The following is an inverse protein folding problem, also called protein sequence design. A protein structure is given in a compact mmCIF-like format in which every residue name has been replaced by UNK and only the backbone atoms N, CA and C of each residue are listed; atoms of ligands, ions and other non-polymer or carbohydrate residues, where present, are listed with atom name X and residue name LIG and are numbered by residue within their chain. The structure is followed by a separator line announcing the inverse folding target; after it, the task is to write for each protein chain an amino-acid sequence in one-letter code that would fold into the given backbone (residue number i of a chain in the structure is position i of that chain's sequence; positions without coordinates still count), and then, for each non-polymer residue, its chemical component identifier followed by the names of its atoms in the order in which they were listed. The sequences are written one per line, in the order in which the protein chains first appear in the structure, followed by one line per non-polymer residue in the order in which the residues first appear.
data_IF_734215396731
#
_entry.id   IF_734215396731
#
_cell.length_a   1.000
_cell.length_b   1.000
_cell.length_c   1.000
_cell.angle_alpha   90.00
_cell.angle_beta   90.00
_cell.angle_gamma   90.00
#
_symmetry.space_group_name_H-M   'P 1'
#
loop_
_entity.id
_entity.type
_entity.pdbx_description
1 polymer ?
#
# COMPACT_ATOMS: atom_id res chain seq x y z
N UNK A 1 3.84 -30.63 25.67
CA UNK A 1 3.47 -30.51 24.59
C UNK A 1 2.51 -29.37 24.35
N UNK A 2 2.72 -28.11 24.02
CA UNK A 2 1.95 -27.63 23.74
C UNK A 2 2.72 -26.39 22.93
N UNK A 3 3.86 -26.69 22.20
CA UNK A 3 4.68 -25.59 21.61
C UNK A 3 4.17 -25.46 20.14
N UNK A 4 2.90 -26.29 19.65
CA UNK A 4 2.25 -26.11 18.18
C UNK A 4 1.02 -25.52 18.56
N UNK A 5 1.15 -24.54 19.85
CA UNK A 5 0.03 -23.71 19.85
C UNK A 5 0.67 -22.13 19.80
N UNK A 6 1.97 -22.43 19.74
CA UNK A 6 2.86 -21.02 19.46
C UNK A 6 3.41 -20.94 18.56
N UNK A 7 3.29 -22.14 17.60
CA UNK A 7 4.52 -21.93 16.36
C UNK A 7 3.51 -21.24 15.40
N UNK A 8 4.76 -20.79 14.64
CA UNK A 8 3.39 -20.04 13.42
C UNK A 8 2.87 -20.64 12.50
N UNK A 9 1.53 -19.80 12.06
CA UNK A 9 0.71 -20.79 11.01
C UNK A 9 1.23 -21.68 10.36
N UNK A 10 1.90 -20.73 9.17
CA UNK A 10 2.53 -21.39 8.37
C UNK A 10 3.93 -21.81 8.24
N UNK A 11 4.97 -22.67 8.14
CA UNK A 11 6.10 -23.23 8.20
C UNK A 11 6.98 -21.90 7.51
N UNK A 12 7.59 -21.45 7.75
CA UNK A 12 8.91 -20.59 7.50
C UNK A 12 9.61 -21.11 5.97
N UNK A 13 9.98 -22.41 6.46
CA UNK A 13 10.89 -23.10 5.53
C UNK A 13 10.01 -23.76 4.92
N UNK A 14 8.35 -23.47 4.54
CA UNK A 14 7.85 -24.27 3.71
C UNK A 14 7.91 -23.69 2.17
N UNK A 15 7.95 -24.11 1.19
CA UNK A 15 7.58 -23.81 -0.02
C UNK A 15 5.85 -22.97 -0.30
N UNK A 16 5.14 -22.13 0.39
CA UNK A 16 4.34 -21.83 0.39
C UNK A 16 4.21 -20.53 0.37
N UNK A 17 3.55 -19.82 -0.95
CA UNK A 17 4.06 -18.61 -1.73
C UNK A 17 2.81 -17.60 -0.74
N UNK A 18 3.85 -17.63 0.81
CA UNK A 18 3.23 -16.50 1.28
C UNK A 18 4.25 -14.77 0.76
N UNK A 19 4.00 -14.09 1.25
CA UNK A 19 4.86 -12.71 0.97
C UNK A 19 5.61 -12.77 2.44
N UNK A 20 6.72 -12.09 2.13
CA UNK A 20 7.87 -12.41 3.01
C UNK A 20 7.78 -11.78 4.42
N UNK A 21 6.98 -10.62 4.50
CA UNK A 21 6.43 -10.01 5.54
C UNK A 21 5.11 -10.70 6.24
N UNK A 22 4.42 -11.72 5.56
CA UNK A 22 3.39 -12.51 6.04
C UNK A 22 3.62 -12.45 7.98
N UNK A 23 2.25 -12.31 9.04
CA UNK A 23 2.31 -12.38 9.99
C UNK A 23 2.20 -14.29 10.17
N UNK A 24 1.62 -14.58 9.21
CA UNK A 24 1.20 -16.17 9.56
C UNK A 24 3.01 -17.06 9.06
N UNK A 25 4.02 -16.36 8.72
CA UNK A 25 5.22 -16.76 9.06
C UNK A 25 5.91 -16.58 10.27
N UNK A 26 4.95 -15.58 10.78
CA UNK A 26 5.98 -15.57 11.96
C UNK A 26 5.27 -15.53 13.69
N UNK A 27 4.04 -15.75 13.37
CA UNK A 27 2.96 -15.67 14.87
C UNK A 27 1.91 -16.66 14.21
N UNK A 28 1.70 -17.55 15.83
CA UNK A 28 0.14 -18.63 15.29
C UNK A 28 -1.02 -17.89 14.74
N UNK A 29 -1.90 -18.91 14.55
CA UNK A 29 -3.18 -18.29 14.12
C UNK A 29 -3.66 -17.36 14.70
N UNK A 30 -3.88 -17.64 15.84
CA UNK A 30 -4.30 -16.85 16.62
C UNK A 30 -4.03 -15.32 17.08
N UNK A 31 -2.25 -15.08 16.40
CA UNK A 31 -2.16 -13.87 16.82
C UNK A 31 -2.15 -12.90 15.73
N UNK A 32 -3.09 -13.37 14.39
CA UNK A 32 -2.79 -11.99 13.33
C UNK A 32 -4.58 -12.15 12.87
N UNK A 33 -5.35 -11.43 12.09
CA UNK A 33 -6.58 -11.15 11.38
C UNK A 33 -5.92 -10.95 9.92
N UNK A 34 -7.13 -11.32 9.32
CA UNK A 34 -7.18 -11.39 7.42
C UNK A 34 -8.17 -10.54 7.34
N UNK A 35 -7.50 -9.54 6.56
CA UNK A 35 -8.39 -8.77 5.58
C UNK A 35 -8.77 -9.23 4.16
N UNK A 36 -10.05 -8.65 3.86
CA UNK A 36 -10.44 -8.67 2.21
C UNK A 36 -8.91 -7.92 1.11
N UNK A 37 -8.81 -6.66 1.74
CA UNK A 37 -7.65 -5.99 0.98
C UNK A 37 -7.16 -5.15 2.01
N UNK A 38 -6.15 -4.11 1.07
CA UNK A 38 -5.45 -3.17 2.31
C UNK A 38 -6.10 -2.02 2.46
N UNK A 39 -5.83 -1.09 3.50
CA UNK A 39 -7.22 -0.01 3.73
C UNK A 39 -6.24 0.90 4.57
N UNK A 40 -6.87 1.56 5.04
CA UNK A 40 -6.27 2.96 5.76
C UNK A 40 -6.37 2.52 7.47
N UNK A 41 -7.50 1.74 8.02
CA UNK A 41 -7.69 1.02 9.47
C UNK A 41 -6.75 0.05 9.46
N UNK A 42 -6.05 -0.24 8.28
CA UNK A 42 -5.37 -1.23 9.12
C UNK A 42 -3.22 -0.77 8.29
N UNK A 43 -2.91 0.41 8.68
CA UNK A 43 -1.43 1.07 8.14
C UNK A 43 -0.45 0.27 8.14
N UNK A 44 0.29 0.15 7.17
CA UNK A 44 1.85 -0.13 7.02
C UNK A 44 2.37 0.16 7.77
N UNK A 45 3.06 -0.52 9.10
CA UNK A 45 4.66 -0.52 9.65
C UNK A 45 5.70 -1.01 9.32
N UNK A 46 6.39 -0.01 9.31
CA UNK A 46 7.56 -0.06 8.66
C UNK A 46 8.88 -0.66 9.32
N UNK A 47 8.50 -0.72 11.01
CA UNK A 47 9.68 -1.11 11.53
C UNK A 47 9.08 -2.76 11.49
N UNK A 48 8.43 -3.30 11.53
CA UNK A 48 8.36 -4.95 11.16
C UNK A 48 7.78 -5.69 10.01
N UNK A 49 7.28 -4.27 9.27
CA UNK A 49 6.93 -4.98 7.69
C UNK A 49 5.25 -5.43 8.14
N UNK A 50 4.14 -5.20 9.16
CA UNK A 50 3.13 -5.93 8.81
C UNK A 50 1.70 -4.97 9.17
N UNK A 51 0.82 -4.87 9.06
CA UNK A 51 -0.21 -3.89 8.86
C UNK A 51 -1.04 -4.23 9.85
N UNK A 52 -1.42 -3.60 10.25
CA UNK A 52 -2.22 -3.37 12.05
C UNK A 52 -3.40 -2.37 12.88
N UNK A 53 -4.29 -3.34 12.75
CA UNK A 53 -6.16 -2.51 13.14
C UNK A 53 -5.34 -1.48 14.37
N UNK A 54 -6.01 -0.55 13.72
CA UNK A 54 -5.51 1.07 14.49
C UNK A 54 -6.39 1.02 16.24
N UNK A 55 -7.02 -0.36 16.71
CA UNK A 55 -7.38 0.10 17.97
C UNK A 55 -6.79 -1.11 18.97
N UNK A 56 -6.45 -2.27 18.37
CA UNK A 56 -5.85 -3.36 19.05
C UNK A 56 -4.32 -4.07 18.75
N UNK A 57 -3.90 -2.96 17.83
CA UNK A 57 -2.67 -3.62 17.41
C UNK A 57 -2.67 -5.03 16.96
N UNK A 58 -3.67 -5.63 16.59
CA UNK A 58 -3.49 -7.18 16.18
C UNK A 58 -2.71 -7.12 14.64
N UNK A 59 -2.03 -7.58 14.08
CA UNK A 59 -1.05 -7.58 12.91
C UNK A 59 -2.33 -8.05 11.96
N UNK A 60 -2.36 -7.90 10.52
CA UNK A 60 -3.55 -8.35 9.30
C UNK A 60 -2.60 -8.45 7.90
N UNK A 61 -3.04 -9.81 7.95
CA UNK A 61 -2.29 -10.26 6.64
C UNK A 61 -3.69 -9.86 5.50
N UNK A 62 -3.30 -9.09 4.31
CA UNK A 62 -4.00 -8.54 3.44
C UNK A 62 -4.11 -9.70 2.12
N UNK A 63 -4.07 -10.76 2.60
CA UNK A 63 -3.77 -11.68 1.29
C UNK A 63 -4.55 -13.29 1.51
N UNK A 64 -5.90 -13.26 1.68
CA UNK A 64 -7.01 -14.51 2.18
C UNK A 64 -6.03 -15.72 1.46
N UNK A 65 -5.94 -15.74 -0.11
CA UNK A 65 -5.93 -16.62 -0.58
C UNK A 65 -4.68 -17.44 -0.33
N UNK A 66 -3.41 -16.44 -0.06
CA UNK A 66 -2.56 -17.11 0.46
C UNK A 66 -2.11 -17.33 1.62
N UNK A 67 -3.13 -17.66 2.70
CA UNK A 67 -3.11 -17.91 3.95
C UNK A 67 -4.40 -18.87 4.31
N UNK A 68 -4.81 -19.05 2.69
CA UNK A 68 -6.03 -19.84 3.20
C UNK A 68 -7.01 -20.12 4.02
N UNK A 69 -7.45 -18.52 4.42
CA UNK A 69 -8.23 -18.37 5.42
C UNK A 69 -9.25 -17.18 4.64
N UNK A 70 -10.49 -17.31 5.60
CA UNK A 70 -11.49 -16.42 4.92
C UNK A 70 -11.26 -14.66 5.84
N UNK A 71 -11.12 -14.39 4.93
CA UNK A 71 -11.44 -12.47 5.26
C UNK A 71 -12.79 -12.28 6.89
N UNK A 72 -11.83 -11.74 7.75
CA UNK A 72 -12.53 -11.66 8.87
C UNK A 72 -12.99 -10.03 8.94
N UNK A 73 -12.27 -9.10 8.40
CA UNK A 73 -11.81 -7.66 8.33
C UNK A 73 -12.46 -7.10 6.49
N UNK A 74 -13.30 -6.68 6.27
CA UNK A 74 -13.53 -5.82 4.72
C UNK A 74 -13.39 -4.38 5.14
N UNK A 75 -12.24 -4.09 4.70
CA UNK A 75 -11.80 -2.93 4.12
C UNK A 75 -13.26 -1.87 3.56
N UNK A 76 -13.35 -0.82 4.21
CA UNK A 76 -14.02 0.20 4.01
C UNK A 76 -13.84 0.83 2.79
N UNK A 77 -14.78 1.02 2.16
CA UNK A 77 -14.82 1.64 0.65
C UNK A 77 -14.43 2.71 0.61
N UNK A 78 -13.30 3.91 0.05
CA UNK A 78 -13.01 4.89 -0.26
C UNK A 78 -14.01 5.58 -0.97
N UNK A 79 -14.92 6.80 -0.27
CA UNK A 79 -15.23 7.59 -0.49
C UNK A 79 -15.01 8.77 -1.46
N UNK A 80 -15.07 9.43 -2.01
CA UNK A 80 -13.86 10.29 -2.64
C UNK A 80 -15.12 11.47 -1.77
N UNK A 81 -14.21 12.93 -1.16
CA UNK A 81 -14.94 13.96 -1.05
C UNK A 81 -15.61 14.60 -2.18
N UNK A 82 -16.78 14.82 -1.72
CA UNK A 82 -17.12 16.06 -2.91
C UNK A 82 -16.43 16.63 -3.35
N UNK A 83 -16.23 17.06 -4.73
CA UNK A 83 -15.46 18.25 -5.45
C UNK A 83 -15.88 19.87 -4.51
N UNK A 84 -14.58 19.93 -4.49
CA UNK A 84 -15.05 21.98 -4.21
C UNK A 84 -15.67 22.42 -5.03
N UNK A 85 -17.00 22.95 -4.40
CA UNK A 85 -17.44 23.82 -5.24
C UNK A 85 -16.57 24.74 -6.50
N UNK A 86 -16.83 24.54 -7.32
CA UNK A 86 -16.01 25.59 -8.61
C UNK A 86 -15.68 27.22 -7.67
N UNK A 87 -14.85 27.10 -7.65
CA UNK A 87 -14.14 28.62 -7.20
C UNK A 87 -14.40 29.86 -8.50
N UNK A 88 -15.99 30.76 -8.18
CA UNK A 88 -15.88 31.27 -9.54
C UNK A 88 -14.56 32.01 -9.58
N UNK A 89 -13.78 32.38 -10.33
CA UNK A 89 -12.95 32.83 -10.80
C UNK A 89 -13.10 34.38 -11.16
N UNK A 90 -13.87 34.84 -10.19
CA UNK A 90 -14.03 36.39 -10.60
C UNK A 90 -12.67 37.62 -10.74
N UNK A 91 -12.24 37.44 -11.54
CA UNK A 91 -10.60 38.67 -12.29
C UNK A 91 -9.49 38.13 -11.61
N UNK A 92 -8.46 37.13 -12.43
CA UNK A 92 -7.49 38.19 -12.44
C UNK A 92 -6.81 37.75 -13.93
N UNK A 93 -7.39 38.79 -15.07
CA UNK A 93 -6.70 38.85 -16.29
C UNK A 93 -5.51 37.79 -16.57
N UNK A 94 -5.46 37.12 -17.35
CA UNK A 94 -4.11 37.04 -18.72
C UNK A 94 -2.66 36.49 -18.02
N UNK A 95 -2.44 35.62 -17.92
CA UNK A 95 -1.12 35.03 -18.45
C UNK A 95 -1.08 34.34 -19.27
N UNK A 96 -0.28 34.46 -20.43
CA UNK A 96 -0.57 33.95 -22.05
C UNK A 96 0.50 32.74 -21.47
N UNK A 97 0.20 31.56 -22.52
CA UNK A 97 0.84 30.80 -23.22
C UNK A 97 2.13 31.45 -23.81
N UNK A 98 3.24 30.95 -23.23
CA UNK A 98 4.38 30.65 -23.80
C UNK A 98 4.54 30.13 -24.42
N UNK A 99 4.95 29.69 -25.76
CA UNK A 99 5.20 28.51 -26.74
C UNK A 99 6.98 28.32 -26.35
N UNK A 100 6.93 27.16 -26.36
CA UNK A 100 8.02 26.28 -26.17
C UNK A 100 8.77 26.82 -27.92
N UNK A 101 9.71 27.77 -27.85
CA UNK A 101 10.24 28.00 -28.60
C UNK A 101 12.18 28.00 -28.14
N UNK A 102 12.78 26.77 -28.43
CA UNK A 102 14.35 27.17 -28.24
C UNK A 102 14.78 27.03 -29.96
N UNK A 103 15.28 28.17 -30.29
CA UNK A 103 16.24 27.51 -31.80
C UNK A 103 17.49 27.37 -31.21
N UNK A 104 18.55 26.51 -31.71
CA UNK A 104 20.00 26.57 -31.51
C UNK A 104 20.93 25.50 -32.19
N UNK A 105 20.89 25.20 -33.46
CA UNK A 105 21.40 24.51 -34.14
C UNK A 105 22.79 25.14 -33.79
N UNK A 106 24.14 24.61 -33.48
CA UNK A 106 24.87 24.71 -32.87
C UNK A 106 26.07 24.09 -33.81
N UNK A 107 26.68 24.25 -35.29
CA UNK A 107 27.42 24.09 -35.99
C UNK A 107 28.59 23.96 -35.58
N UNK A 108 29.62 22.72 -35.72
CA UNK A 108 31.06 22.59 -35.01
C UNK A 108 31.34 22.81 -36.59
N UNK A 109 32.87 23.50 -36.86
CA UNK A 109 33.80 24.41 -38.26
C UNK A 109 34.29 23.08 -38.69
N UNK A 110 34.21 22.88 -39.83
CA UNK A 110 35.31 21.82 -40.08
C UNK A 110 36.76 22.75 -40.45
N UNK A 111 37.78 22.19 -40.46
CA UNK A 111 39.37 22.75 -40.93
C UNK A 111 40.42 21.17 -40.35
N UNK A 112 41.05 20.96 -41.37
CA UNK A 112 41.27 21.01 -42.68
C UNK A 112 42.14 19.69 -42.81
#
# INVERSE_FOLDING_TARGET
MDDDAEAPFIDPESDYPCCWFCPALRLPRTGFLVADRPSRDWPFDAADGFRYTAGTRTPVCVHPGRVALPAQLTARTYVDPPLPDPVRDEDTRRRRWWPLRRPGSGAVPARR
#
